data_IF_811394964429
#
_entry.id   IF_811394964429
#
_cell.length_a   1.000
_cell.length_b   1.000
_cell.length_c   1.000
_cell.angle_alpha   90.00
_cell.angle_beta   90.00
_cell.angle_gamma   90.00
#
_symmetry.space_group_name_H-M   'P 1'
#
loop_
_entity.id
_entity.type
_entity.pdbx_description
1 polymer ?
#
# COMPACT_ATOMS: atom_id res chain seq x y z
N UNK A 1 -8.63 38.73 -1.71
CA UNK A 1 -9.30 37.96 -0.85
C UNK A 1 -9.82 37.45 -2.19
N UNK A 2 -9.42 35.28 -2.25
CA UNK A 2 -10.08 34.40 -3.47
C UNK A 2 -10.08 33.57 -2.32
N UNK A 3 -11.52 33.25 -2.18
CA UNK A 3 -12.50 31.93 -1.90
C UNK A 3 -11.59 30.84 -2.78
N UNK A 4 -10.26 30.06 -1.89
CA UNK A 4 -10.86 28.78 -2.11
C UNK A 4 -11.72 27.79 -1.64
N UNK A 5 -12.26 26.82 -2.56
CA UNK A 5 -13.36 25.70 -2.23
C UNK A 5 -12.18 24.67 -1.27
N UNK A 6 -12.87 24.63 0.02
CA UNK A 6 -12.44 22.95 0.66
C UNK A 6 -13.84 22.41 0.32
N UNK A 7 -13.46 21.13 -0.38
CA UNK A 7 -13.84 19.92 -0.75
C UNK A 7 -13.53 18.82 -0.19
N UNK A 8 -13.98 18.19 0.96
CA UNK A 8 -14.01 16.84 0.82
C UNK A 8 -13.56 16.39 2.32
N UNK A 9 -13.78 16.29 2.88
CA UNK A 9 -14.64 15.63 4.49
C UNK A 9 -13.81 14.03 4.29
N UNK A 10 -13.40 13.45 4.69
CA UNK A 10 -13.28 11.88 4.84
C UNK A 10 -12.68 11.57 6.53
N UNK A 11 -13.94 10.77 6.96
CA UNK A 11 -14.24 10.48 8.45
C UNK A 11 -13.53 9.28 8.46
N UNK A 12 -12.38 8.85 9.06
CA UNK A 12 -12.27 7.41 9.59
C UNK A 12 -12.13 7.01 10.87
N UNK A 13 -13.07 6.84 11.09
CA UNK A 13 -13.26 6.28 13.33
C UNK A 13 -12.93 4.63 13.32
N UNK A 14 -12.35 4.69 14.24
CA UNK A 14 -11.75 3.42 14.37
C UNK A 14 -12.46 3.12 16.11
N UNK A 15 -13.44 2.04 16.51
CA UNK A 15 -14.37 1.91 17.67
C UNK A 15 -13.17 0.30 17.93
N UNK A 16 -12.39 0.25 19.11
CA UNK A 16 -12.10 -1.16 19.43
C UNK A 16 -12.83 -1.51 20.25
N UNK A 17 -13.21 -3.14 20.04
CA UNK A 17 -14.17 -4.15 21.13
C UNK A 17 -13.70 -5.85 19.90
N UNK A 18 -13.07 -6.46 21.19
CA UNK A 18 -13.00 -8.01 20.48
C UNK A 18 -11.27 -8.46 19.96
N UNK A 19 -11.01 -9.45 20.83
CA UNK A 19 -9.80 -10.30 21.13
C UNK A 19 -10.22 -11.29 21.00
N UNK A 20 -9.96 -12.21 20.24
CA UNK A 20 -10.21 -14.08 19.94
C UNK A 20 -8.60 -14.26 20.23
N UNK A 21 -8.72 -14.51 21.47
CA UNK A 21 -6.75 -15.47 21.49
C UNK A 21 -6.88 -16.67 20.84
N UNK A 22 -6.03 -17.25 19.77
CA UNK A 22 -5.45 -18.24 19.71
C UNK A 22 -4.20 -18.25 20.46
N UNK A 23 -4.47 -19.57 21.10
CA UNK A 23 -3.33 -19.63 22.40
C UNK A 23 -2.36 -20.63 21.45
N UNK A 24 -0.98 -19.50 21.10
CA UNK A 24 0.04 -20.63 20.81
C UNK A 24 0.71 -20.85 22.09
N UNK A 25 0.49 -22.23 21.92
CA UNK A 25 1.54 -22.53 23.48
C UNK A 25 2.96 -22.12 23.55
N UNK A 26 2.86 -21.67 25.01
CA UNK A 26 3.53 -20.45 25.67
C UNK A 26 4.93 -21.45 26.01
N UNK A 27 6.03 -21.22 25.30
CA UNK A 27 7.48 -21.35 25.71
C UNK A 27 7.54 -20.32 26.87
N UNK A 28 8.36 -21.35 27.87
CA UNK A 28 9.11 -20.43 28.56
C UNK A 28 10.26 -19.73 28.37
N UNK A 29 10.08 -18.23 29.46
CA UNK A 29 10.58 -16.82 28.99
C UNK A 29 12.18 -17.80 28.74
N UNK A 30 13.10 -16.88 27.91
CA UNK A 30 14.47 -16.88 28.13
C UNK A 30 14.47 -16.05 28.67
N UNK A 31 16.03 -16.65 29.73
CA UNK A 31 17.22 -15.45 30.52
C UNK A 31 17.31 -14.32 29.75
N UNK A 32 17.70 -13.25 30.20
CA UNK A 32 18.03 -11.81 29.79
C UNK A 32 19.78 -12.18 29.16
N UNK A 33 19.82 -11.90 27.80
CA UNK A 33 21.43 -12.07 27.82
C UNK A 33 22.44 -11.17 29.03
N UNK A 34 23.02 -11.65 29.38
CA UNK A 34 24.17 -11.03 29.89
C UNK A 34 25.56 -10.31 29.80
N UNK A 35 25.91 -10.48 28.61
CA UNK A 35 26.76 -10.64 27.52
C UNK A 35 26.73 -10.63 26.05
N UNK A 36 27.55 -10.01 25.18
CA UNK A 36 27.58 -9.76 23.42
C UNK A 36 27.16 -11.39 23.12
N UNK A 37 28.16 -12.55 23.44
CA UNK A 37 27.63 -13.50 22.75
C UNK A 37 26.40 -14.43 22.87
N UNK A 38 25.81 -14.05 23.99
CA UNK A 38 24.61 -14.65 24.30
C UNK A 38 23.41 -13.69 23.76
N UNK A 39 24.03 -12.47 23.56
CA UNK A 39 22.99 -11.56 22.95
C UNK A 39 22.57 -11.81 21.30
N UNK A 40 24.43 -12.19 20.66
CA UNK A 40 24.10 -12.48 18.99
C UNK A 40 23.77 -14.04 19.12
N UNK A 41 23.28 -14.96 19.96
CA UNK A 41 23.26 -15.74 20.18
C UNK A 41 21.56 -16.27 19.42
N UNK A 42 20.78 -15.23 21.14
CA UNK A 42 19.64 -14.32 20.82
C UNK A 42 19.08 -13.88 19.25
N UNK A 43 20.09 -13.15 18.98
CA UNK A 43 19.47 -12.00 17.99
C UNK A 43 19.56 -13.34 16.55
N UNK A 44 20.51 -13.87 16.07
CA UNK A 44 20.68 -14.91 15.03
C UNK A 44 19.45 -16.24 15.03
N UNK A 45 19.49 -16.35 16.39
CA UNK A 45 17.94 -16.96 16.37
C UNK A 45 16.71 -16.67 16.33
N UNK A 46 16.21 -15.46 16.35
CA UNK A 46 15.26 -14.36 15.92
C UNK A 46 15.49 -14.41 14.78
N UNK A 47 16.22 -13.78 14.55
CA UNK A 47 16.52 -13.66 12.71
C UNK A 47 16.59 -15.05 11.63
N UNK A 48 16.67 -16.00 11.96
CA UNK A 48 16.57 -17.36 11.23
C UNK A 48 15.41 -17.95 11.38
N UNK A 49 14.16 -17.28 12.72
CA UNK A 49 13.21 -17.79 12.86
C UNK A 49 12.31 -16.72 11.77
N UNK A 50 12.81 -15.73 11.77
CA UNK A 50 12.14 -14.51 10.79
C UNK A 50 12.59 -14.68 9.38
N UNK A 51 12.85 -15.11 9.23
CA UNK A 51 13.43 -15.99 8.22
C UNK A 51 12.69 -16.92 7.30
N UNK A 52 12.44 -17.54 8.39
CA UNK A 52 11.74 -19.34 7.67
C UNK A 52 10.33 -18.97 7.89
N UNK A 53 9.76 -17.62 8.65
CA UNK A 53 8.29 -17.19 8.52
C UNK A 53 8.14 -16.64 7.36
N UNK A 54 9.21 -16.09 6.59
CA UNK A 54 8.97 -15.16 5.16
C UNK A 54 8.96 -13.53 5.74
N UNK A 55 9.30 -13.17 6.84
CA UNK A 55 9.19 -11.96 7.07
C UNK A 55 10.34 -11.35 6.33
N UNK A 56 9.54 -10.24 5.73
CA UNK A 56 10.36 -8.97 4.91
C UNK A 56 10.76 -8.52 4.95
N UNK A 57 12.74 -7.95 4.90
CA UNK A 57 13.82 -7.56 5.27
C UNK A 57 13.04 -6.30 5.88
N UNK A 58 12.64 -5.41 5.53
CA UNK A 58 12.30 -4.00 6.07
C UNK A 58 11.27 -4.18 7.11
N UNK A 59 10.87 -5.56 7.50
CA UNK A 59 9.95 -5.39 8.81
C UNK A 59 10.57 -6.20 9.98
N UNK A 60 11.65 -6.51 9.50
CA UNK A 60 12.40 -7.53 11.06
C UNK A 60 12.97 -6.51 11.95
N UNK A 61 13.17 -5.44 12.16
CA UNK A 61 13.82 -4.73 12.65
C UNK A 61 12.14 -4.67 14.03
N UNK A 62 11.46 -4.13 13.18
CA UNK A 62 10.52 -4.44 14.37
C UNK A 62 9.76 -5.78 14.69
N UNK A 63 9.38 -6.83 13.97
CA UNK A 63 9.07 -8.13 14.32
C UNK A 63 10.54 -8.77 15.65
N UNK A 64 11.16 -8.04 14.96
CA UNK A 64 12.67 -8.89 16.08
C UNK A 64 12.51 -8.45 17.41
N UNK A 65 11.94 -6.89 17.61
CA UNK A 65 11.45 -6.09 18.59
C UNK A 65 10.65 -7.07 19.21
N UNK A 66 9.57 -7.26 18.25
CA UNK A 66 8.11 -8.04 19.23
C UNK A 66 8.74 -9.23 19.73
N UNK A 67 9.66 -10.09 19.27
CA UNK A 67 10.01 -11.65 19.21
C UNK A 67 10.75 -11.44 20.55
N UNK A 68 11.46 -10.41 21.00
CA UNK A 68 12.96 -10.20 21.80
C UNK A 68 11.64 -9.88 23.62
N UNK A 69 10.83 -8.87 23.20
CA UNK A 69 10.01 -8.66 24.06
C UNK A 69 9.36 -9.88 24.34
N UNK A 70 8.45 -10.99 23.28
CA UNK A 70 7.73 -11.69 23.24
C UNK A 70 9.09 -13.26 24.77
N UNK A 71 9.98 -13.46 24.25
CA UNK A 71 10.86 -14.58 24.55
C UNK A 71 11.63 -14.11 25.71
N UNK A 72 11.75 -12.33 25.88
CA UNK A 72 12.45 -12.18 27.03
C UNK A 72 11.29 -11.72 28.58
N UNK A 73 9.98 -11.48 27.75
CA UNK A 73 8.93 -10.71 28.42
C UNK A 73 9.40 -9.22 29.51
N UNK A 74 10.12 -8.53 28.14
CA UNK A 74 10.99 -7.13 28.54
C UNK A 74 9.73 -6.08 27.73
N UNK A 75 9.43 -5.11 28.39
CA UNK A 75 8.99 -3.79 27.83
C UNK A 75 10.39 -3.43 26.66
N UNK A 76 9.88 -2.90 25.85
CA UNK A 76 10.50 -1.80 24.29
C UNK A 76 9.99 -0.65 24.40
N UNK A 77 10.99 0.18 24.63
CA UNK A 77 10.30 1.75 23.93
C UNK A 77 11.57 1.89 22.62
N UNK A 78 11.13 1.59 21.72
CA UNK A 78 11.83 2.01 20.31
C UNK A 78 12.25 2.99 19.71
N UNK A 79 10.88 3.83 20.03
CA UNK A 79 11.05 5.33 19.68
C UNK A 79 12.07 6.02 20.50
N UNK A 80 12.12 5.59 22.20
CA UNK A 80 13.48 6.40 22.85
C UNK A 80 14.73 5.79 22.64
N UNK A 81 15.28 4.56 22.26
CA UNK A 81 16.20 3.67 21.90
C UNK A 81 17.05 4.34 20.26
N UNK A 82 16.29 4.73 19.52
CA UNK A 82 16.78 5.14 18.04
C UNK A 82 18.14 6.02 18.22
N UNK A 83 18.35 6.84 19.66
CA UNK A 83 18.91 8.08 19.26
C UNK A 83 19.71 7.90 20.77
N UNK A 84 20.03 6.14 20.87
CA UNK A 84 20.35 5.80 22.71
C UNK A 84 21.55 5.22 21.98
N UNK A 85 23.04 5.44 22.36
CA UNK A 85 23.76 4.87 22.33
C UNK A 85 23.86 3.61 23.69
N UNK A 86 24.09 2.35 23.61
CA UNK A 86 23.70 1.31 24.44
C UNK A 86 24.99 1.31 24.89
N UNK A 87 25.69 1.06 26.57
CA UNK A 87 26.51 1.15 27.34
C UNK A 87 26.90 -0.44 26.89
N UNK A 88 28.25 -0.32 26.72
CA UNK A 88 28.90 -1.84 26.86
C UNK A 88 28.46 -2.65 28.18
N UNK A 89 28.43 -3.89 28.06
CA UNK A 89 27.79 -4.82 28.92
C UNK A 89 26.21 -4.55 29.53
N UNK A 90 25.29 -3.90 29.15
CA UNK A 90 24.06 -3.74 29.75
C UNK A 90 23.27 -4.26 28.57
N UNK A 91 22.41 -5.17 28.94
CA UNK A 91 21.66 -5.63 28.04
C UNK A 91 20.10 -5.75 28.62
N UNK A 92 19.54 -4.34 29.48
CA UNK A 92 18.21 -4.60 29.67
C UNK A 92 17.86 -2.90 29.14
N UNK A 93 16.78 -2.70 29.52
CA UNK A 93 15.77 -1.73 29.65
C UNK A 93 16.15 -1.08 28.05
N UNK A 94 16.53 0.46 28.23
CA UNK A 94 16.72 1.29 27.20
C UNK A 94 17.95 0.90 26.06
N UNK A 95 18.99 -0.39 26.75
CA UNK A 95 20.47 -0.63 26.33
C UNK A 95 19.86 -1.67 25.68
N UNK A 96 18.83 -2.25 26.24
CA UNK A 96 18.61 -3.83 25.10
C UNK A 96 17.88 -3.20 23.87
N UNK A 97 17.58 -2.82 23.77
CA UNK A 97 16.53 -1.89 23.20
C UNK A 97 17.18 -1.18 21.69
N UNK A 98 17.94 -0.56 22.23
CA UNK A 98 19.06 0.31 21.12
C UNK A 98 19.52 -0.75 20.74
N UNK A 99 20.13 -1.93 21.46
CA UNK A 99 21.22 -3.27 20.91
C UNK A 99 20.64 -3.77 19.95
N UNK A 100 19.66 -4.27 20.23
CA UNK A 100 18.48 -5.00 19.04
C UNK A 100 18.42 -3.98 17.60
N UNK A 101 17.79 -2.56 17.94
CA UNK A 101 17.66 -1.66 16.58
C UNK A 101 19.48 -1.79 16.17
N UNK A 102 20.03 -1.83 16.78
CA UNK A 102 21.46 -1.42 16.07
C UNK A 102 22.10 -2.79 15.37
N UNK A 103 22.03 -3.85 15.84
CA UNK A 103 21.86 -5.12 15.43
C UNK A 103 21.41 -5.58 14.37
N UNK A 104 19.85 -5.01 13.79
CA UNK A 104 19.30 -5.42 12.80
C UNK A 104 20.16 -4.22 11.51
N UNK A 105 20.10 -3.16 12.23
CA UNK A 105 20.88 -2.07 11.07
C UNK A 105 22.13 -2.26 10.65
N UNK A 106 23.23 -2.76 11.53
CA UNK A 106 24.61 -3.32 10.97
C UNK A 106 24.13 -4.42 10.28
N UNK A 107 23.46 -5.17 10.41
CA UNK A 107 23.28 -6.78 9.38
C UNK A 107 22.43 -6.25 8.02
N UNK A 108 21.36 -5.56 8.13
CA UNK A 108 20.62 -5.39 6.54
C UNK A 108 21.05 -3.81 6.19
N UNK A 109 21.27 -2.96 7.16
CA UNK A 109 21.50 -2.27 6.35
C UNK A 109 20.72 -1.01 5.71
N UNK A 110 20.54 -0.32 4.82
CA UNK A 110 19.88 0.45 3.71
C UNK A 110 18.44 -0.54 3.38
N UNK A 111 18.29 -2.16 3.71
CA UNK A 111 17.75 -3.01 3.07
C UNK A 111 16.30 -3.06 4.61
N UNK A 112 16.61 -2.00 5.46
CA UNK A 112 15.52 -1.80 6.58
C UNK A 112 14.75 -0.84 5.90
N UNK A 113 15.55 -0.22 5.52
CA UNK A 113 14.89 1.04 5.09
C UNK A 113 13.78 0.98 3.59
N UNK A 114 14.11 -0.40 3.38
CA UNK A 114 12.72 -0.71 2.28
C UNK A 114 11.75 -0.89 2.31
N UNK A 115 11.06 -0.27 3.92
CA UNK A 115 9.70 -0.13 4.35
C UNK A 115 9.77 0.91 2.66
N UNK A 116 9.33 0.52 1.66
CA UNK A 116 8.24 1.51 1.04
C UNK A 116 6.52 1.68 2.07
N UNK A 117 6.23 2.34 2.49
CA UNK A 117 4.94 2.37 3.30
C UNK A 117 4.13 2.87 2.27
N UNK A 118 4.07 3.22 1.03
CA UNK A 118 3.31 3.71 -0.12
C UNK A 118 2.63 2.52 -0.45
N UNK A 119 1.24 2.56 0.12
CA UNK A 119 0.25 1.55 -0.64
C UNK A 119 0.22 1.41 -2.05
N UNK A 120 1.29 2.24 -3.18
CA UNK A 120 1.51 1.51 -4.40
C UNK A 120 1.99 2.86 -4.99
N UNK A 121 1.88 2.80 -6.44
CA UNK A 121 2.17 3.79 -7.44
C UNK A 121 1.23 3.55 -8.54
N UNK A 122 0.87 4.70 -9.42
CA UNK A 122 0.59 5.06 -10.43
C UNK A 122 0.82 5.63 -11.41
N UNK A 123 0.82 5.09 -12.58
CA UNK A 123 1.22 6.43 -14.02
C UNK A 123 0.33 7.62 -13.97
N UNK A 124 0.90 8.19 -14.15
CA UNK A 124 0.53 9.61 -14.88
C UNK A 124 0.81 10.11 -16.18
N UNK A 125 0.12 10.99 -17.10
CA UNK A 125 0.58 11.54 -18.02
C UNK A 125 0.59 13.01 -18.18
N UNK A 126 2.07 13.76 -18.14
CA UNK A 126 2.47 15.10 -17.52
C UNK A 126 2.95 15.69 -18.71
N UNK A 127 2.40 16.56 -19.53
CA UNK A 127 3.03 17.25 -20.53
C UNK A 127 3.65 15.84 -21.70
N UNK A 128 2.57 14.72 -22.14
CA UNK A 128 2.76 13.88 -22.83
C UNK A 128 4.25 12.97 -22.21
N UNK A 129 4.62 13.28 -21.17
CA UNK A 129 5.72 12.02 -20.63
C UNK A 129 5.15 11.63 -19.30
N UNK A 130 5.56 10.14 -18.98
CA UNK A 130 4.96 9.62 -17.96
C UNK A 130 5.51 9.83 -16.47
N UNK A 131 4.96 9.97 -15.91
CA UNK A 131 5.63 10.12 -14.19
C UNK A 131 4.69 9.04 -13.34
N UNK A 132 5.75 8.77 -12.42
CA UNK A 132 5.01 8.04 -11.27
C UNK A 132 4.39 9.12 -10.31
N UNK A 133 3.41 8.27 -9.88
CA UNK A 133 2.63 9.30 -8.42
C UNK A 133 2.73 8.30 -7.87
N UNK A 134 3.42 8.11 -6.80
CA UNK A 134 3.68 7.36 -5.50
C UNK A 134 2.19 8.01 -4.68
N UNK A 135 1.59 6.50 -4.44
CA UNK A 135 0.52 7.19 -3.38
C UNK A 135 0.86 6.92 -2.01
N UNK A 136 0.75 7.77 -1.00
CA UNK A 136 1.34 7.70 0.60
C UNK A 136 0.83 6.71 1.39
N UNK A 137 1.44 6.30 2.45
CA UNK A 137 0.56 6.06 3.36
C UNK A 137 0.43 7.73 4.48
N UNK A 138 -1.29 7.86 4.56
CA UNK A 138 -1.47 8.85 5.54
C UNK A 138 -2.63 8.40 6.43
N UNK A 139 -1.74 8.52 7.61
CA UNK A 139 -2.44 7.92 8.77
C UNK A 139 -2.93 9.60 9.66
N UNK A 140 -4.46 9.24 10.00
CA UNK A 140 -5.65 10.12 10.36
C UNK A 140 -5.88 11.05 9.32
N UNK A 141 -6.49 12.18 10.01
CA UNK A 141 -7.08 13.68 9.07
C UNK A 141 -6.05 14.02 8.32
N UNK A 142 -6.27 14.44 7.35
CA UNK A 142 -4.73 14.92 6.19
C UNK A 142 -5.53 16.04 5.43
N UNK A 143 -5.32 17.05 4.89
CA UNK A 143 -5.63 18.38 4.17
C UNK A 143 -4.75 18.11 2.89
N UNK A 144 -5.60 17.24 1.59
CA UNK A 144 -4.74 16.76 0.59
C UNK A 144 -5.08 17.85 -0.97
N UNK A 145 -3.82 18.57 -1.13
CA UNK A 145 -3.84 19.36 -1.98
C UNK A 145 -2.69 19.29 -3.34
N UNK A 146 -3.36 19.93 -4.53
CA UNK A 146 -2.51 20.10 -5.32
C UNK A 146 -2.10 21.42 -6.09
N UNK A 147 -0.87 21.81 -5.23
CA UNK A 147 -0.63 23.18 -5.22
C UNK A 147 1.31 23.68 -5.37
N UNK A 148 0.92 24.50 -6.38
CA UNK A 148 2.45 24.96 -6.71
C UNK A 148 3.07 25.69 -5.31
N UNK A 149 2.33 25.95 -4.25
CA UNK A 149 3.39 27.20 -3.52
C UNK A 149 3.06 26.49 -2.11
N UNK A 150 2.43 25.58 -1.69
CA UNK A 150 2.16 24.79 -0.51
C UNK A 150 3.04 23.49 -0.61
N UNK A 151 4.14 23.38 0.26
CA UNK A 151 4.85 22.09 1.00
C UNK A 151 4.10 21.35 1.37
N UNK A 152 4.30 19.51 1.49
CA UNK A 152 3.53 18.98 2.56
C UNK A 152 4.33 19.29 3.86
N UNK A 153 3.53 19.08 4.61
CA UNK A 153 3.97 19.26 6.18
C UNK A 153 4.03 17.72 6.69
N UNK A 154 5.65 17.50 6.99
CA UNK A 154 5.57 16.33 7.67
C UNK A 154 5.98 16.18 9.06
N UNK A 155 4.99 14.94 9.49
CA UNK A 155 4.79 15.18 11.04
C UNK A 155 3.78 14.17 11.55
N UNK A 156 3.27 13.82 12.65
CA UNK A 156 2.30 14.19 13.61
C UNK A 156 2.38 15.36 13.95
N UNK A 157 1.73 16.47 14.00
CA UNK A 157 1.97 17.64 14.23
C UNK A 157 1.10 17.21 16.03
N UNK A 158 1.92 17.49 16.89
CA UNK A 158 1.98 17.85 18.65
C UNK A 158 0.13 18.46 18.66
N UNK A 159 -0.12 19.10 17.87
CA UNK A 159 -0.91 20.05 17.74
C UNK A 159 -2.42 19.44 17.12
N UNK A 160 -3.37 18.77 17.79
CA UNK A 160 -4.04 18.13 17.42
C UNK A 160 -5.26 19.39 16.67
N UNK A 161 -5.48 20.63 16.94
CA UNK A 161 -6.07 21.92 15.90
C UNK A 161 -5.57 21.59 14.29
N UNK A 162 -4.28 21.67 14.38
CA UNK A 162 -3.45 21.81 13.10
C UNK A 162 -3.62 20.65 12.39
N UNK A 163 -4.59 20.07 11.15
CA UNK A 163 -4.62 19.52 10.13
C UNK A 163 -3.46 19.52 9.37
N UNK A 164 -2.71 18.39 9.36
CA UNK A 164 -1.43 18.38 8.33
C UNK A 164 -2.05 18.24 6.87
N UNK A 165 -0.85 18.91 6.07
CA UNK A 165 -1.49 19.29 4.54
C UNK A 165 -0.34 18.42 3.84
N UNK A 166 -0.48 17.35 3.11
CA UNK A 166 -0.19 17.15 1.95
C UNK A 166 -0.22 17.15 0.65
N UNK A 167 0.60 17.84 0.04
CA UNK A 167 0.68 18.41 -1.44
C UNK A 167 0.71 17.41 -2.33
N UNK A 168 0.13 16.35 -3.53
CA UNK A 168 0.81 15.52 -4.21
C UNK A 168 1.21 15.78 -5.23
N UNK A 169 1.71 17.27 -5.42
CA UNK A 169 3.34 17.44 -6.56
C UNK A 169 4.21 16.97 -5.60
N UNK A 170 4.55 16.31 -4.27
CA UNK A 170 5.75 16.11 -3.68
C UNK A 170 6.40 14.34 -3.76
N UNK A 171 4.64 14.11 -3.95
CA UNK A 171 4.61 12.84 -4.09
C UNK A 171 5.19 12.14 -5.73
N UNK A 172 5.20 12.86 -6.68
CA UNK A 172 5.36 12.84 -8.32
C UNK A 172 6.76 12.56 -7.98
N UNK A 173 7.58 11.33 -8.58
CA UNK A 173 8.42 10.77 -8.56
C UNK A 173 9.35 11.86 -9.65
N UNK A 174 10.70 12.40 -9.46
CA UNK A 174 11.59 13.52 -9.77
C UNK A 174 11.22 14.61 -10.27
N UNK A 175 9.98 14.97 -9.93
CA UNK A 175 9.27 16.13 -10.10
C UNK A 175 10.19 17.78 -9.72
N UNK A 176 10.70 18.42 -10.28
CA UNK A 176 11.44 19.49 -9.55
C UNK A 176 10.87 20.60 -9.83
N UNK A 177 10.93 21.76 -8.30
CA UNK A 177 10.40 22.74 -8.15
C UNK A 177 10.11 23.95 -9.32
N UNK A 178 10.87 23.70 -10.76
CA UNK A 178 10.89 24.53 -11.51
C UNK A 178 9.82 24.03 -12.55
N UNK A 179 9.45 22.92 -12.29
CA UNK A 179 8.32 22.10 -12.68
C UNK A 179 6.97 22.27 -12.57
N UNK A 180 7.10 22.25 -11.04
CA UNK A 180 5.87 22.34 -10.38
C UNK A 180 5.22 23.40 -10.16
N UNK A 181 6.30 24.85 -10.26
CA UNK A 181 6.07 25.72 -10.50
C UNK A 181 5.30 26.31 -12.03
N UNK A 182 5.82 25.73 -12.71
CA UNK A 182 4.73 25.68 -14.40
C UNK A 182 3.86 25.24 -14.69
N UNK A 183 3.22 24.47 -13.58
CA UNK A 183 1.73 23.53 -13.94
C UNK A 183 0.75 24.14 -13.99
N UNK A 184 -0.13 24.44 -14.78
CA UNK A 184 -1.32 25.12 -15.51
C UNK A 184 -2.40 24.45 -13.93
N UNK A 185 -3.40 25.37 -13.64
CA UNK A 185 -4.37 24.32 -12.92
C UNK A 185 -5.37 23.20 -13.84
N UNK A 186 -5.45 22.81 -14.83
CA UNK A 186 -5.68 22.01 -15.68
C UNK A 186 -5.09 20.49 -15.41
N UNK A 187 -4.06 20.71 -15.11
CA UNK A 187 -2.87 19.30 -14.90
C UNK A 187 -2.76 19.83 -13.30
N UNK A 188 -2.92 20.73 -12.62
CA UNK A 188 -3.39 20.17 -11.07
C UNK A 188 -4.47 19.59 -11.17
N UNK A 189 -5.49 19.62 -11.30
CA UNK A 189 -6.84 18.97 -11.22
C UNK A 189 -6.76 17.72 -12.09
N UNK A 190 -6.21 17.14 -13.12
CA UNK A 190 -5.65 16.20 -13.31
C UNK A 190 -4.86 15.33 -12.33
N UNK A 191 -3.84 16.05 -12.00
CA UNK A 191 -2.94 15.14 -10.55
C UNK A 191 -3.91 14.81 -9.56
N UNK A 192 -4.79 15.97 -9.12
CA UNK A 192 -5.74 15.49 -7.91
C UNK A 192 -6.82 14.38 -8.71
N UNK A 193 -7.40 14.52 -9.90
CA UNK A 193 -8.23 13.69 -9.97
C UNK A 193 -7.74 11.77 -10.16
N UNK A 194 -6.64 11.84 -10.81
CA UNK A 194 -5.76 10.67 -10.43
C UNK A 194 -5.33 9.92 -9.08
N UNK A 195 -4.51 11.06 -8.17
CA UNK A 195 -5.07 10.96 -6.46
C UNK A 195 -5.88 10.11 -6.10
N UNK A 196 -7.18 10.78 -6.52
CA UNK A 196 -8.43 10.20 -5.45
C UNK A 196 -9.10 9.00 -6.59
N UNK A 197 -8.45 8.31 -7.45
CA UNK A 197 -8.75 7.00 -7.89
C UNK A 197 -7.63 6.04 -7.48
N UNK A 198 -6.24 6.45 -7.27
CA UNK A 198 -5.37 5.60 -7.27
C UNK A 198 -5.48 4.95 -5.32
N UNK A 199 -5.46 5.85 -4.64
CA UNK A 199 -5.25 5.99 -3.00
C UNK A 199 -6.38 5.14 -2.75
N UNK A 200 -8.01 5.01 -3.09
CA UNK A 200 -8.91 4.39 -2.43
C UNK A 200 -8.73 3.01 -3.13
N UNK A 201 -8.67 2.54 -4.50
CA UNK A 201 -7.95 1.39 -5.04
C UNK A 201 -6.81 1.04 -4.56
N UNK A 202 -5.80 1.29 -4.00
CA UNK A 202 -4.79 0.47 -3.66
C UNK A 202 -5.01 0.59 -2.11
N UNK A 203 -5.27 1.54 -1.46
CA UNK A 203 -5.95 1.16 0.12
C UNK A 203 -6.70 0.02 0.27
N UNK A 204 -7.67 -0.24 -0.43
CA UNK A 204 -8.21 -1.30 -0.40
C UNK A 204 -8.14 -2.50 -1.05
N UNK A 205 -7.45 -2.68 -2.15
CA UNK A 205 -6.35 -3.90 -2.12
C UNK A 205 -5.69 -4.18 -1.32
N UNK A 206 -4.92 -3.50 -0.64
CA UNK A 206 -3.89 -3.55 0.44
C UNK A 206 -4.77 -4.27 2.14
N UNK A 207 -6.11 -3.87 2.20
CA UNK A 207 -6.74 -4.09 3.20
C UNK A 207 -7.26 -5.58 3.17
N UNK A 208 -7.24 -5.88 1.38
CA UNK A 208 -7.61 -7.51 1.43
C UNK A 208 -6.32 -8.47 0.42
N UNK A 209 -5.26 -8.00 1.07
CA UNK A 209 -3.72 -8.58 0.36
C UNK A 209 -3.79 -10.28 0.53
N UNK A 210 -4.55 -10.63 1.83
CA UNK A 210 -4.40 -11.88 2.47
C UNK A 210 -5.86 -12.65 1.30
N UNK A 211 -6.89 -11.99 0.86
CA UNK A 211 -7.84 -12.66 0.00
C UNK A 211 -7.02 -13.19 -0.96
N UNK A 212 -7.82 -14.35 -2.12
CA UNK A 212 -7.09 -14.94 -2.99
C UNK A 212 -7.50 -14.14 -4.26
N UNK A 213 -6.13 -14.02 -4.67
CA UNK A 213 -5.56 -13.18 -5.83
C UNK A 213 -5.58 -11.64 -6.10
N UNK A 214 -5.61 -11.32 -4.55
CA UNK A 214 -5.60 -9.79 -4.43
C UNK A 214 -4.13 -9.61 -4.53
N UNK A 215 -2.92 -9.95 -3.80
CA UNK A 215 -1.67 -10.32 -3.39
C UNK A 215 -1.15 -9.88 -5.42
N UNK A 216 -1.69 -10.68 -6.49
CA UNK A 216 -1.46 -10.98 -7.62
C UNK A 216 -1.88 -9.41 -8.13
N UNK A 217 -3.01 -9.07 -7.92
CA UNK A 217 -3.67 -8.03 -8.66
C UNK A 217 -2.92 -6.85 -8.35
N UNK A 218 -2.24 -6.70 -6.66
CA UNK A 218 -1.44 -5.58 -6.35
C UNK A 218 0.24 -6.28 -7.44
N UNK A 219 0.23 -7.08 -7.68
CA UNK A 219 1.46 -7.27 -8.59
C UNK A 219 1.48 -6.83 -9.96
N UNK A 220 -0.18 -7.01 -10.61
CA UNK A 220 -0.03 -6.80 -11.61
C UNK A 220 -0.34 -4.90 -12.19
N UNK A 221 -0.92 -4.64 -10.89
CA UNK A 221 -0.74 -2.67 -10.65
C UNK A 221 0.37 -2.38 -10.81
N UNK A 222 1.73 -2.95 -10.30
CA UNK A 222 2.47 -2.29 -9.85
C UNK A 222 3.59 -2.65 -11.39
N UNK A 223 3.47 -3.86 -11.73
CA UNK A 223 4.12 -4.45 -13.15
C UNK A 223 3.15 -3.37 -14.17
N UNK A 224 2.44 -2.96 -14.11
CA UNK A 224 1.69 -1.82 -15.73
C UNK A 224 2.64 -0.46 -15.33
N UNK A 225 2.83 0.14 -13.68
CA UNK A 225 3.55 1.16 -13.57
C UNK A 225 4.93 1.04 -13.64
N UNK A 226 5.38 0.03 -13.87
CA UNK A 226 6.49 -0.61 -14.31
C UNK A 226 6.74 -0.09 -15.50
N UNK A 227 5.89 -0.92 -16.37
CA UNK A 227 6.22 -1.27 -17.83
C UNK A 227 5.51 0.22 -18.79
N UNK A 228 5.33 1.20 -18.10
CA UNK A 228 4.78 2.37 -18.63
C UNK A 228 5.84 3.46 -18.12
N UNK A 229 6.46 3.36 -16.82
CA UNK A 229 7.68 4.28 -16.87
C UNK A 229 9.06 3.98 -16.74
N UNK A 230 8.94 3.04 -16.95
CA UNK A 230 10.73 2.21 -17.63
C UNK A 230 10.94 2.84 -18.22
N UNK A 231 12.58 2.76 -18.84
CA UNK A 231 13.35 3.30 -19.90
C UNK A 231 13.00 2.73 -20.68
N UNK A 232 12.85 1.29 -21.13
CA UNK A 232 12.27 0.60 -22.70
C UNK A 232 10.71 0.24 -21.98
N UNK A 233 10.25 1.15 -22.46
CA UNK A 233 8.44 1.36 -22.54
C UNK A 233 8.10 0.11 -23.48
N UNK A 234 6.92 -0.81 -22.32
CA UNK A 234 6.50 -1.93 -23.09
C UNK A 234 4.69 -1.66 -22.98
N UNK A 235 4.44 -0.82 -23.88
CA UNK A 235 2.84 -0.29 -23.65
C UNK A 235 1.90 -1.79 -23.82
N UNK A 236 2.13 -2.89 -24.34
CA UNK A 236 1.39 -4.14 -24.79
C UNK A 236 1.70 -4.89 -22.89
N UNK A 237 2.59 -4.82 -22.84
CA UNK A 237 2.73 -5.56 -21.51
C UNK A 237 2.33 -4.64 -20.72
N UNK A 238 1.95 -3.58 -20.34
CA UNK A 238 1.59 -2.45 -19.37
C UNK A 238 -0.52 -2.55 -19.30
N UNK A 239 -0.94 -2.65 -20.36
CA UNK A 239 -2.08 -3.13 -21.13
C UNK A 239 -2.62 -4.49 -20.81
N UNK A 240 -1.51 -5.49 -20.81
CA UNK A 240 -1.97 -6.68 -20.27
C UNK A 240 -1.90 -6.59 -18.99
N UNK A 241 -1.02 -6.58 -17.97
CA UNK A 241 -1.00 -5.98 -16.41
C UNK A 241 -2.15 -5.61 -15.66
N UNK A 242 -2.76 -4.21 -16.78
CA UNK A 242 -3.69 -3.56 -16.04
C UNK A 242 -5.24 -4.75 -16.57
N UNK A 243 -4.99 -5.42 -17.20
CA UNK A 243 -6.58 -6.58 -17.49
C UNK A 243 -6.36 -7.38 -16.56
N UNK A 244 -5.22 -7.99 -16.39
CA UNK A 244 -4.77 -8.78 -15.40
C UNK A 244 -5.04 -8.30 -13.79
N UNK A 245 -4.97 -7.45 -13.45
CA UNK A 245 -5.22 -6.83 -12.12
C UNK A 245 -6.54 -6.21 -12.01
N UNK A 246 -7.51 -5.32 -12.84
CA UNK A 246 -8.80 -5.81 -13.15
C UNK A 246 -9.53 -7.27 -13.14
N UNK A 247 -8.91 -8.29 -13.60
CA UNK A 247 -9.78 -9.53 -13.87
C UNK A 247 -9.24 -9.87 -12.28
N UNK A 248 -8.36 -9.97 -11.57
CA UNK A 248 -7.83 -10.58 -10.45
C UNK A 248 -8.44 -9.79 -9.14
N UNK A 249 -8.85 -8.73 -9.13
CA UNK A 249 -9.73 -7.83 -8.56
C UNK A 249 -10.96 -8.44 -8.11
N UNK A 250 -11.85 -8.50 -9.72
CA UNK A 250 -13.29 -8.70 -9.81
C UNK A 250 -13.21 -10.58 -9.78
N UNK A 251 -12.58 -11.32 -9.69
CA UNK A 251 -12.66 -12.37 -9.57
C UNK A 251 -12.34 -12.65 -8.15
N UNK A 252 -11.70 -11.92 -7.04
CA UNK A 252 -11.39 -11.43 -5.94
C UNK A 252 -13.25 -11.55 -5.32
N UNK A 253 -13.30 -10.36 -5.63
CA UNK A 253 -14.84 -9.57 -5.23
C UNK A 253 -15.89 -10.63 -5.76
N UNK A 254 -15.91 -11.60 -6.71
CA UNK A 254 -16.94 -12.56 -6.37
C UNK A 254 -17.24 -13.42 -5.60
N UNK A 255 -15.81 -13.81 -5.05
CA UNK A 255 -15.51 -15.04 -4.19
C UNK A 255 -15.97 -14.38 -2.86
N UNK A 256 -15.65 -13.07 -2.28
CA UNK A 256 -16.34 -12.20 -0.89
C UNK A 256 -17.42 -12.23 -1.00
N UNK A 257 -18.19 -11.88 -2.12
CA UNK A 257 -19.51 -11.73 -2.29
C UNK A 257 -20.53 -13.49 -2.39
N UNK A 258 -19.58 -14.69 -2.07
CA UNK A 258 -20.01 -16.10 -2.11
C UNK A 258 -20.29 -16.62 -3.13
N UNK A 259 -19.78 -15.65 -4.64
CA UNK A 259 -19.81 -16.71 -5.90
C UNK A 259 -18.64 -17.42 -6.25
N UNK A 260 -18.93 -18.30 -7.17
CA UNK A 260 -17.87 -18.51 -8.05
C UNK A 260 -17.49 -17.74 -9.17
N UNK A 261 -16.45 -17.54 -9.59
CA UNK A 261 -15.86 -16.58 -10.68
C UNK A 261 -15.89 -17.52 -12.02
N UNK A 262 -16.58 -17.03 -13.07
CA UNK A 262 -16.34 -18.43 -14.27
C UNK A 262 -15.27 -17.89 -14.41
N UNK A 263 -14.67 -19.24 -15.33
CA UNK A 263 -13.48 -19.57 -16.07
C UNK A 263 -13.20 -18.53 -17.41
N UNK A 264 -13.14 -17.74 -17.36
CA UNK A 264 -12.96 -16.64 -18.27
C UNK A 264 -12.11 -15.47 -17.79
N UNK A 265 -11.45 -15.16 -19.48
CA UNK A 265 -10.24 -13.63 -19.27
C UNK A 265 -10.86 -12.40 -19.93
N UNK A 266 -12.57 -12.34 -19.97
CA UNK A 266 -13.45 -11.52 -20.48
C UNK A 266 -13.88 -10.60 -19.33
N UNK A 267 -13.20 -9.46 -18.44
CA UNK A 267 -13.84 -8.73 -17.63
C UNK A 267 -15.27 -7.81 -17.44
N UNK A 268 -15.87 -8.14 -18.85
CA UNK A 268 -17.13 -7.72 -18.91
C UNK A 268 -17.94 -9.24 -18.60
N UNK A 269 -17.80 -10.21 -18.76
CA UNK A 269 -18.48 -11.26 -18.14
C UNK A 269 -18.43 -11.51 -16.70
N UNK A 270 -17.45 -11.17 -16.11
CA UNK A 270 -16.97 -11.12 -14.98
C UNK A 270 -17.48 -9.93 -14.38
N UNK A 271 -17.31 -9.14 -14.82
CA UNK A 271 -18.46 -7.67 -14.49
C UNK A 271 -19.77 -8.50 -14.12
N UNK A 272 -20.78 -8.91 -15.26
CA UNK A 272 -22.07 -9.13 -15.10
C UNK A 272 -21.89 -10.44 -14.04
N UNK A 273 -21.21 -11.12 -13.64
CA UNK A 273 -21.04 -12.37 -12.59
C UNK A 273 -20.92 -11.53 -11.46
N UNK A 274 -20.48 -10.49 -11.22
CA UNK A 274 -20.01 -9.54 -10.15
C UNK A 274 -21.43 -9.08 -9.95
N UNK A 275 -22.11 -8.36 -10.65
CA UNK A 275 -23.43 -7.56 -10.68
C UNK A 275 -24.34 -8.24 -9.86
N UNK A 276 -24.55 -10.16 -10.51
CA UNK A 276 -25.41 -10.42 -10.23
C UNK A 276 -25.41 -10.57 -8.43
N UNK A 277 -24.36 -10.75 -8.16
CA UNK A 277 -23.98 -10.98 -6.64
C UNK A 277 -24.27 -9.32 -5.98
N UNK A 278 -23.24 -8.28 -6.24
CA UNK A 278 -23.65 -6.91 -6.10
C UNK A 278 -24.83 -6.12 -5.84
N UNK A 279 -25.72 -6.45 -6.72
CA UNK A 279 -26.88 -5.37 -7.63
C UNK A 279 -26.29 -4.52 -7.87
N UNK A 280 -25.37 -4.04 -8.36
CA UNK A 280 -24.17 -3.50 -9.25
C UNK A 280 -23.26 -3.53 -10.10
N UNK A 281 -23.67 -3.02 -11.06
CA UNK A 281 -22.68 -3.06 -12.44
C UNK A 281 -21.23 -2.30 -12.14
N UNK A 282 -19.92 -2.93 -13.02
CA UNK A 282 -18.95 -1.49 -13.52
C UNK A 282 -19.53 -1.26 -14.34
N UNK A 283 -18.46 0.06 -14.56
CA UNK A 283 -18.80 0.75 -15.34
C UNK A 283 -17.99 0.55 -17.00
N UNK A 284 -18.85 0.10 -17.93
CA UNK A 284 -18.99 0.02 -19.04
C UNK A 284 -17.45 0.49 -20.21
N UNK A 285 -17.14 1.66 -19.81
CA UNK A 285 -15.86 2.41 -20.06
C UNK A 285 -14.86 2.03 -19.75
N UNK A 286 -14.63 1.44 -18.02
CA UNK A 286 -13.44 1.17 -17.72
C UNK A 286 -13.61 -0.54 -18.16
N UNK A 287 -14.26 -1.25 -18.53
CA UNK A 287 -14.32 -2.12 -18.76
C UNK A 287 -13.62 -2.58 -20.32
N UNK A 288 -14.18 -1.66 -21.22
CA UNK A 288 -14.13 -1.57 -22.23
C UNK A 288 -12.52 -1.09 -22.47
N UNK A 289 -11.71 -0.24 -21.69
CA UNK A 289 -10.68 0.33 -21.92
C UNK A 289 -9.67 -0.40 -21.03
N UNK A 290 -10.06 -1.14 -20.67
CA UNK A 290 -9.38 -2.31 -19.53
C UNK A 290 -8.76 -3.78 -20.35
N UNK A 291 -9.73 -4.23 -21.57
CA UNK A 291 -9.74 -5.14 -22.03
C UNK A 291 -9.39 -5.44 -23.65
N UNK A 292 -8.32 -6.45 -23.36
CA UNK A 292 -7.13 -6.63 -24.42
C UNK A 292 -6.97 -7.76 -24.84
N UNK A 293 -6.48 -8.62 -25.80
CA UNK A 293 -6.08 -10.17 -26.01
C UNK A 293 -5.26 -10.29 -25.77
N UNK A 294 -4.74 -11.39 -25.57
CA UNK A 294 -3.34 -11.85 -25.09
C UNK A 294 -2.07 -11.27 -25.98
N UNK A 295 -2.35 -11.77 -27.24
CA UNK A 295 -1.59 -10.73 -28.13
C UNK A 295 -0.68 -9.96 -28.35
N UNK A 296 -1.21 -8.70 -27.65
CA UNK A 296 -1.23 -7.29 -27.15
C UNK A 296 0.73 -7.50 -26.57
N UNK A 297 0.86 -8.25 -26.19
CA UNK A 297 2.41 -8.44 -25.73
C UNK A 297 3.19 -8.53 -27.04
N UNK A 298 2.91 -9.54 -27.89
CA UNK A 298 3.71 -9.58 -28.89
C UNK A 298 3.20 -8.39 -29.92
N UNK A 299 2.92 -7.52 -29.75
CA UNK A 299 2.35 -6.29 -30.50
C UNK A 299 1.41 -6.48 -31.59
N UNK A 300 0.44 -7.32 -31.36
CA UNK A 300 -0.96 -7.20 -32.12
C UNK A 300 -1.86 -6.25 -31.40
N UNK A 301 -2.90 -5.33 -32.20
CA UNK A 301 -2.92 -3.94 -32.00
C UNK A 301 -2.54 -2.87 -32.09
N UNK A 302 -2.98 -1.74 -31.76
CA UNK A 302 -2.43 -0.70 -31.67
C UNK A 302 -2.54 -0.73 -30.00
N UNK A 303 -0.97 -0.34 -29.49
CA UNK A 303 -0.77 0.46 -27.85
C UNK A 303 0.09 1.33 -27.76
N UNK A 304 -0.54 2.61 -27.88
CA UNK A 304 0.15 3.89 -27.47
C UNK A 304 0.40 4.38 -26.18
N UNK A 305 1.00 5.35 -25.79
CA UNK A 305 0.97 5.68 -24.71
C UNK A 305 -0.29 5.71 -23.90
N UNK A 306 -1.09 6.87 -24.17
CA UNK A 306 -2.28 7.19 -24.03
C UNK A 306 -3.06 6.29 -23.41
N UNK A 307 -3.70 4.91 -24.34
CA UNK A 307 -3.69 3.82 -24.01
C UNK A 307 -3.48 2.97 -23.10
N UNK A 308 -2.05 2.85 -22.91
CA UNK A 308 -1.91 1.79 -21.94
C UNK A 308 -2.40 2.54 -20.73
N UNK A 309 -2.20 4.05 -20.54
CA UNK A 309 -2.15 4.65 -19.18
C UNK A 309 -3.54 4.86 -18.86
N UNK A 310 -4.44 5.13 -20.30
CA UNK A 310 -5.70 4.81 -19.82
C UNK A 310 -6.61 3.52 -19.17
N UNK A 311 -5.81 2.52 -19.51
CA UNK A 311 -5.92 1.18 -19.30
C UNK A 311 -5.59 0.77 -17.74
N UNK A 312 -4.86 1.66 -17.56
CA UNK A 312 -4.04 1.61 -16.30
C UNK A 312 -5.04 2.01 -14.74
N UNK A 313 -5.50 3.37 -15.64
CA UNK A 313 -6.48 4.05 -14.93
C UNK A 313 -8.08 3.56 -14.84
N UNK A 314 -8.19 3.04 -16.07
CA UNK A 314 -9.68 2.44 -15.97
C UNK A 314 -9.82 0.64 -14.98
N UNK A 315 -8.22 -0.01 -14.52
CA UNK A 315 -7.95 -0.99 -13.82
C UNK A 315 -8.15 -0.81 -11.98
N UNK A 316 -7.35 1.06 -11.76
CA UNK A 316 -8.08 1.35 -10.46
C UNK A 316 -9.18 1.70 -9.99
N UNK A 317 -9.94 2.32 -11.40
CA UNK A 317 -11.48 2.62 -11.34
C UNK A 317 -12.26 1.74 -10.93
N UNK A 318 -11.99 0.08 -11.85
CA UNK A 318 -12.61 -1.19 -11.47
C UNK A 318 -12.39 -1.28 -10.09
N UNK A 319 -10.88 -1.48 -9.47
CA UNK A 319 -10.54 -1.65 -8.24
C UNK A 319 -11.41 -0.80 -6.87
N UNK A 320 -11.51 0.33 -7.38
CA UNK A 320 -12.32 1.26 -6.71
C UNK A 320 -13.14 1.16 -6.48
N UNK A 321 -14.32 1.06 -7.61
CA UNK A 321 -15.54 1.29 -8.03
C UNK A 321 -15.91 -0.53 -6.52
N UNK A 322 -15.04 -1.37 -6.75
CA UNK A 322 -15.38 -3.04 -5.92
C UNK A 322 -15.49 -2.27 -4.48
N UNK A 323 -14.36 -1.32 -4.46
CA UNK A 323 -14.13 -1.00 -2.62
C UNK A 323 -15.73 -0.43 -2.22
N UNK A 324 -16.43 0.57 -2.97
CA UNK A 324 -17.50 1.27 -2.72
C UNK A 324 -18.79 0.14 -2.60
N UNK A 325 -18.66 -0.65 -2.97
CA UNK A 325 -19.34 -1.80 -3.32
C UNK A 325 -19.59 -2.59 -2.20
N UNK A 326 -18.42 -2.98 -1.69
CA UNK A 326 -18.11 -3.46 -0.48
C UNK A 326 -18.18 -3.00 0.68
N UNK A 327 -17.81 -1.74 1.01
CA UNK A 327 -18.49 -0.81 2.00
C UNK A 327 -20.43 -0.58 2.16
N UNK A 328 -20.65 -0.68 0.80
CA UNK A 328 -22.12 -0.77 0.87
C UNK A 328 -22.90 -1.89 1.55
N UNK A 329 -22.52 -3.02 1.26
CA UNK A 329 -22.60 -4.58 1.45
C UNK A 329 -21.93 -4.83 2.84
N UNK A 330 -21.35 -3.91 3.60
CA UNK A 330 -20.86 -4.44 4.93
C UNK A 330 -21.48 -5.47 5.67
N UNK A 331 -22.51 -5.69 6.15
CA UNK A 331 -23.38 -6.55 6.61
C UNK A 331 -23.72 -8.32 5.75
N UNK A 332 -23.35 -8.09 4.36
CA UNK A 332 -23.78 -9.41 3.59
C UNK A 332 -22.49 -10.36 3.09
N UNK A 333 -21.25 -9.79 3.36
CA UNK A 333 -19.62 -10.05 2.66
C UNK A 333 -19.22 -11.01 3.88
N UNK A 334 -19.98 -11.36 4.43
CA UNK A 334 -19.65 -12.17 6.24
C UNK A 334 -18.26 -11.69 6.63
N UNK A 335 -17.67 -11.23 5.99
CA UNK A 335 -16.12 -10.06 6.52
C UNK A 335 -16.54 -8.90 7.85
N UNK A 336 -15.77 -9.27 8.79
CA UNK A 336 -15.72 -8.78 10.22
C UNK A 336 -14.60 -7.79 9.64
N UNK A 337 -15.17 -6.23 9.24
CA UNK A 337 -14.49 -5.81 8.72
C UNK A 337 -13.61 -4.71 10.02
N UNK A 338 -14.06 -5.41 11.35
CA UNK A 338 -13.63 -4.61 12.43
C UNK A 338 -12.19 -5.49 12.67
N UNK A 339 -12.11 -6.68 11.77
CA UNK A 339 -10.84 -7.68 12.05
C UNK A 339 -9.85 -7.36 10.95
N UNK A 340 -10.56 -6.77 9.68
CA UNK A 340 -9.58 -6.28 8.67
C UNK A 340 -8.52 -5.06 9.64
N UNK A 341 -7.41 -5.51 10.15
CA UNK A 341 -6.00 -4.63 10.41
C UNK A 341 -5.63 -4.60 9.13
N UNK A 342 -5.03 -3.00 8.87
CA UNK A 342 -4.12 -3.52 8.35
C UNK A 342 -3.13 -3.95 8.52
N UNK A 343 -2.39 -5.06 7.97
CA UNK A 343 -1.08 -6.09 8.41
C UNK A 343 -0.03 -5.01 8.18
N UNK A 344 0.28 -3.90 9.33
CA UNK A 344 1.71 -3.54 9.18
C UNK A 344 2.64 -4.18 9.28
#
# INVERSE_FOLDING_TARGET
MVPGAVLGIFEVSLTTKGVLVTTVPRREPLAVPTNDVEFHELMEGIDRDLRERGVPVYARELAGLSEVSRQLRVEQSPMEARNHEPRPGVYQGLDLTARVIRWFNDRYGERLRSLDPRPGRMAIILRSDVWVLHLPLLIGRHDVVASREIQSTSGVTMDASITPVFNILDAVEGMTRSLQASLTNPELDELMAAFKIGMPAYFFARSLRDQALVSEAISDHESTVLFLAGGDRHMGQARWAALQAAEKMVKSAIRLFGGAPPRTHSVEQLARSFEALSGTGLDPDHLASVQVSPGVRYGEGPSDLPTAVCAHHAALEITRAISVQMRKNLGRTGLDWTSVRPSY
#
